data_IF_767668310131
#
_entry.id   IF_767668310131
#
_cell.length_a   1.000
_cell.length_b   1.000
_cell.length_c   1.000
_cell.angle_alpha   90.00
_cell.angle_beta   90.00
_cell.angle_gamma   90.00
#
_symmetry.space_group_name_H-M   'P 1'
#
loop_
_entity.id
_entity.type
_entity.pdbx_description
1 polymer ?
#
# COMPACT_ATOMS: atom_id res chain seq x y z
N UNK A 1 7.78 7.13 15.54
CA UNK A 1 7.51 7.25 16.64
C UNK A 1 6.57 8.83 17.05
N UNK A 2 6.00 8.32 17.92
CA UNK A 2 5.16 9.67 18.82
C UNK A 2 5.14 9.27 19.88
N UNK A 3 5.39 10.45 20.60
CA UNK A 3 5.74 10.52 21.93
C UNK A 3 5.54 11.74 22.53
N UNK A 4 4.32 11.34 23.92
CA UNK A 4 3.51 12.44 24.83
C UNK A 4 3.78 11.93 26.11
N UNK A 5 3.73 12.65 27.39
CA UNK A 5 3.76 12.76 28.50
C UNK A 5 3.20 11.08 29.10
N UNK A 6 2.45 10.88 28.40
CA UNK A 6 1.83 9.54 29.13
C UNK A 6 1.36 8.56 28.05
N UNK A 7 2.08 8.71 26.87
CA UNK A 7 1.64 7.92 25.13
C UNK A 7 3.02 7.52 24.49
N UNK A 8 3.59 6.47 24.66
CA UNK A 8 4.07 6.47 23.33
C UNK A 8 3.81 5.67 22.30
N UNK A 9 3.86 5.69 21.05
CA UNK A 9 3.41 5.39 19.79
C UNK A 9 4.41 4.81 18.48
N UNK A 10 4.34 3.37 18.72
CA UNK A 10 5.18 3.44 17.63
C UNK A 10 4.55 2.50 16.77
N UNK A 11 4.63 2.39 15.52
CA UNK A 11 3.83 2.03 14.03
C UNK A 11 4.96 0.95 13.45
N UNK A 12 4.43 -0.40 12.85
CA UNK A 12 5.44 -1.06 11.69
C UNK A 12 5.62 -0.11 11.01
N UNK A 13 6.62 -0.53 9.99
CA UNK A 13 7.08 -0.22 8.66
C UNK A 13 6.30 0.24 7.65
N UNK A 14 5.72 1.21 6.70
CA UNK A 14 5.02 1.49 5.59
C UNK A 14 5.19 -0.01 4.69
N UNK A 15 6.06 -0.57 5.02
CA UNK A 15 6.54 -1.58 3.97
C UNK A 15 5.58 -3.21 4.40
N UNK A 16 6.04 -3.00 5.84
CA UNK A 16 5.22 -3.87 6.77
C UNK A 16 3.39 -4.04 6.57
N UNK A 17 3.05 -2.66 7.07
CA UNK A 17 1.91 -2.36 6.66
C UNK A 17 1.10 -2.91 5.54
N UNK A 18 2.08 -2.68 4.49
CA UNK A 18 1.71 -2.28 3.04
C UNK A 18 1.04 -4.06 2.50
N UNK A 19 2.10 -4.86 3.08
CA UNK A 19 2.02 -6.59 2.96
C UNK A 19 0.86 -7.03 3.81
N UNK A 20 0.88 -6.40 5.21
CA UNK A 20 -0.19 -6.59 5.65
C UNK A 20 -1.64 -6.41 4.93
N UNK A 21 -2.03 -5.26 4.36
CA UNK A 21 -2.68 -4.93 3.85
C UNK A 21 -2.99 -5.93 2.58
N UNK A 22 -2.24 -5.94 1.67
CA UNK A 22 -2.00 -6.95 0.53
C UNK A 22 -2.41 -8.46 0.90
N UNK A 23 -1.83 -8.45 1.88
CA UNK A 23 -2.00 -10.03 2.56
C UNK A 23 -3.63 -10.85 2.98
N UNK A 24 -3.68 -9.43 3.76
CA UNK A 24 -5.43 -9.59 4.55
C UNK A 24 -6.23 -9.49 3.13
N UNK A 25 -5.97 -9.39 1.60
CA UNK A 25 -6.73 -9.01 0.45
C UNK A 25 -8.54 -8.74 1.16
N UNK A 26 -8.87 -8.07 2.04
CA UNK A 26 -10.31 -7.40 2.19
C UNK A 26 -10.80 -6.60 0.50
N UNK A 27 -12.15 -6.69 0.95
CA UNK A 27 -12.95 -5.75 0.24
C UNK A 27 -12.63 -4.99 -0.73
N UNK A 28 -13.20 -4.01 -1.22
CA UNK A 28 -12.56 -2.56 -2.65
C UNK A 28 -11.97 -1.95 -1.38
N UNK A 29 -12.91 -1.68 -0.29
CA UNK A 29 -12.01 -0.38 0.65
C UNK A 29 -10.73 -0.67 1.25
N UNK A 30 -10.19 -1.76 1.25
CA UNK A 30 -8.78 -2.10 1.45
C UNK A 30 -7.60 -1.37 0.07
N UNK A 31 -7.98 -1.26 -0.59
CA UNK A 31 -7.67 -1.31 -1.92
C UNK A 31 -6.93 -0.06 -1.89
N UNK A 32 -7.46 1.53 -1.13
CA UNK A 32 -7.55 2.65 -1.19
C UNK A 32 -6.10 2.66 -0.38
N UNK A 33 -5.94 1.74 0.25
CA UNK A 33 -5.07 1.85 1.71
C UNK A 33 -3.74 1.73 1.60
N UNK A 34 -4.37 -0.03 0.38
CA UNK A 34 -2.85 -0.48 -0.13
C UNK A 34 -2.71 0.09 -1.07
N UNK A 35 -3.73 1.34 -2.15
CA UNK A 35 -2.41 1.95 -2.71
C UNK A 35 -1.82 3.29 -2.57
N UNK A 36 -2.27 3.73 -1.05
CA UNK A 36 -1.75 4.81 -0.58
C UNK A 36 -0.18 4.38 0.06
N UNK A 37 -0.12 3.36 0.85
CA UNK A 37 0.65 2.63 0.93
C UNK A 37 2.04 2.28 0.21
N UNK A 38 1.76 1.78 -1.28
CA UNK A 38 2.51 1.40 -2.44
C UNK A 38 2.58 3.17 -2.95
N UNK A 39 2.36 4.02 -2.87
CA UNK A 39 3.28 5.03 -3.26
C UNK A 39 3.99 5.67 -2.13
N UNK A 40 3.04 5.52 -0.80
CA UNK A 40 4.55 5.81 0.34
C UNK A 40 5.31 4.87 0.14
N UNK A 41 5.67 4.06 -0.23
CA UNK A 41 6.67 3.03 0.21
C UNK A 41 7.64 3.32 -1.16
N UNK A 42 7.28 4.13 -2.42
CA UNK A 42 8.00 4.50 -3.45
C UNK A 42 7.95 3.55 -4.75
N UNK A 43 7.08 2.22 -4.34
CA UNK A 43 6.97 1.53 -5.23
C UNK A 43 5.95 2.07 -6.50
N UNK A 44 6.48 1.72 -8.19
CA UNK A 44 5.92 1.67 -9.16
C UNK A 44 5.39 0.24 -9.95
N UNK A 45 5.51 -0.63 -9.70
CA UNK A 45 4.93 -2.19 -10.22
C UNK A 45 4.59 -2.81 -9.31
N UNK A 46 3.47 -4.03 -10.00
CA UNK A 46 3.34 -5.02 -9.33
C UNK A 46 3.90 -6.42 -8.40
N UNK A 47 5.16 -6.22 -9.76
CA UNK A 47 6.21 -7.21 -9.17
C UNK A 47 7.19 -6.48 -7.73
N UNK A 48 7.48 -5.18 -7.39
CA UNK A 48 7.53 -4.92 -6.03
C UNK A 48 6.86 -5.14 -5.15
N UNK A 49 5.79 -5.44 -5.48
CA UNK A 49 4.72 -5.92 -3.90
C UNK A 49 4.69 -7.63 -4.34
N UNK A 50 5.12 -8.19 -5.09
CA UNK A 50 4.95 -9.70 -5.06
C UNK A 50 6.02 -10.27 -4.69
N UNK A 51 7.31 -9.61 -4.34
CA UNK A 51 8.67 -9.25 -4.25
C UNK A 51 8.45 -9.24 -3.09
N UNK A 52 7.82 -8.59 -2.50
CA UNK A 52 7.82 -7.91 -0.67
C UNK A 52 6.99 -8.94 -0.17
N UNK A 53 5.64 -9.39 -1.06
CA UNK A 53 4.54 -10.77 -0.13
C UNK A 53 5.73 -11.82 -0.13
N UNK A 54 6.35 -12.16 -0.94
CA UNK A 54 7.47 -13.20 -0.73
C UNK A 54 8.69 -13.02 0.31
N UNK A 55 9.13 -12.00 0.20
CA UNK A 55 10.38 -11.74 1.38
C UNK A 55 9.51 -12.18 2.79
N UNK A 56 8.30 -11.39 2.45
CA UNK A 56 7.40 -11.30 4.09
C UNK A 56 6.61 -12.73 4.53
N UNK A 57 6.06 -13.12 3.84
CA UNK A 57 5.41 -14.36 3.80
C UNK A 57 6.14 -15.76 3.54
N UNK A 58 5.76 -16.64 3.89
CA UNK A 58 6.42 -18.55 2.90
C UNK A 58 5.25 -18.56 2.29
N UNK A 59 5.77 -19.45 0.97
CA UNK A 59 4.88 -19.53 -0.16
C UNK A 59 3.69 -20.47 0.32
N UNK A 60 3.44 -20.89 1.16
CA UNK A 60 2.11 -21.86 1.12
C UNK A 60 1.30 -20.83 2.04
N UNK A 61 1.29 -19.93 2.43
CA UNK A 61 0.55 -18.58 3.14
C UNK A 61 0.01 -18.20 1.60
N UNK A 62 1.11 -17.88 0.73
CA UNK A 62 0.35 -16.60 -0.62
C UNK A 62 -0.63 -17.62 -1.16
N UNK A 63 -1.58 -17.01 -1.67
CA UNK A 63 -2.58 -17.27 -2.57
C UNK A 63 -2.69 -16.64 -4.14
N UNK A 64 -2.86 -17.38 -5.15
CA UNK A 64 -3.09 -16.93 -6.49
C UNK A 64 -3.59 -15.26 -6.19
N UNK A 65 -4.95 -15.03 -5.47
CA UNK A 65 -5.53 -13.79 -5.10
C UNK A 65 -4.66 -12.90 -5.06
N UNK A 66 -3.22 -13.05 -4.31
CA UNK A 66 -2.26 -11.88 -3.47
C UNK A 66 -1.80 -11.30 -4.94
N UNK A 67 -1.80 -11.95 -6.03
CA UNK A 67 -0.69 -10.98 -6.88
C UNK A 67 -2.03 -10.87 -7.87
N UNK A 68 -2.88 -11.04 -8.12
CA UNK A 68 -4.21 -9.91 -8.44
C UNK A 68 -3.87 -8.23 -7.63
N UNK A 69 -4.34 -8.81 -6.28
CA UNK A 69 -4.10 -7.65 -5.72
C UNK A 69 -3.25 -7.02 -5.95
N UNK A 70 -1.81 -7.22 -6.30
CA UNK A 70 -0.72 -6.31 -6.49
C UNK A 70 -0.73 -5.62 -7.57
N UNK A 71 -1.42 -6.24 -8.66
CA UNK A 71 -1.66 -5.69 -10.10
C UNK A 71 -2.49 -5.13 -9.67
N UNK A 72 -4.19 -4.99 -9.40
CA UNK A 72 -4.93 -4.17 -8.92
C UNK A 72 -4.19 -2.95 -8.27
N UNK A 73 -3.50 -2.83 -7.21
CA UNK A 73 -2.78 -1.58 -6.52
C UNK A 73 -2.32 -1.38 -7.65
N UNK A 74 -1.39 -1.54 -8.46
CA UNK A 74 -0.32 -0.84 -9.07
C UNK A 74 -0.99 -0.03 -10.18
N UNK A 75 -2.15 -0.76 -10.59
CA UNK A 75 -2.91 0.07 -11.86
C UNK A 75 -3.79 1.47 -11.19
N UNK A 76 -4.43 0.80 -9.87
CA UNK A 76 -5.07 1.93 -9.16
C UNK A 76 -3.86 3.05 -9.20
N UNK A 77 -2.80 2.91 -8.30
CA UNK A 77 -1.78 3.63 -7.98
C UNK A 77 -1.38 4.65 -9.36
N UNK A 78 -0.60 4.04 -10.15
CA UNK A 78 -0.76 4.54 -11.73
C UNK A 78 -2.06 6.14 -12.09
N UNK A 79 -3.01 5.41 -12.21
CA UNK A 79 -4.30 5.63 -12.46
C UNK A 79 -4.37 7.46 -11.43
N UNK A 80 -4.18 7.11 -10.16
CA UNK A 80 -3.90 8.42 -9.35
C UNK A 80 -2.95 8.90 -9.37
N UNK A 81 -1.73 8.58 -10.02
CA UNK A 81 -0.81 9.76 -10.76
C UNK A 81 -1.07 10.05 -11.90
N UNK A 82 -1.58 9.53 -12.70
CA UNK A 82 -1.85 10.33 -13.99
C UNK A 82 -2.87 10.74 -13.46
N UNK A 83 -3.94 11.21 -12.98
CA UNK A 83 -5.04 11.68 -12.60
C UNK A 83 -4.45 12.90 -12.59
N UNK A 84 -4.92 14.40 -13.04
CA UNK A 84 -4.26 15.69 -13.26
C UNK A 84 -4.75 16.33 -11.66
N UNK A 85 -3.43 17.19 -10.83
CA UNK A 85 -3.95 17.55 -9.77
C UNK A 85 -4.77 18.97 -9.87
N UNK A 86 -5.95 18.20 -9.47
CA UNK A 86 -6.98 19.29 -9.05
C UNK A 86 -6.92 20.31 -8.05
N UNK A 87 -5.89 20.36 -7.35
CA UNK A 87 -5.40 21.28 -6.17
C UNK A 87 -4.67 22.07 -6.50
N UNK A 88 -4.28 23.13 -7.73
CA UNK A 88 -3.87 24.41 -7.76
C UNK A 88 -4.84 25.47 -8.33
N UNK A 89 -4.78 26.52 -7.65
CA UNK A 89 -6.09 27.40 -7.83
C UNK A 89 -7.13 27.50 -6.79
N UNK A 90 -6.85 28.20 -5.89
CA UNK A 90 -7.80 29.53 -5.27
C UNK A 90 -6.39 30.72 -4.63
N UNK A 91 -6.15 31.51 -5.21
CA UNK A 91 -5.62 32.36 -4.95
C UNK A 91 -7.01 33.45 -4.81
N UNK A 92 -7.20 33.90 -3.86
CA UNK A 92 -8.04 35.62 -3.74
C UNK A 92 -8.16 35.98 -2.36
#
# INVERSE_FOLDING_TARGET
MFESEWLLVQVASPKYLLAMKLRASRDERDLDDAVLLFNKVGFTTAQECIDLLTATYTTGQLLPRHRYMCEEVAVRAQSRRDAPNSGAVKNT
#
